data_IF_925638225679
#
_entry.id   IF_925638225679
#
_cell.length_a   1.000
_cell.length_b   1.000
_cell.length_c   1.000
_cell.angle_alpha   90.00
_cell.angle_beta   90.00
_cell.angle_gamma   90.00
#
_symmetry.space_group_name_H-M   'P 1'
#
loop_
_entity.id
_entity.type
_entity.pdbx_description
1 polymer ?
#
# COMPACT_ATOMS: atom_id res chain seq x y z
N UNK A 1 -23.27 8.52 -10.22
CA UNK A 1 -22.03 7.59 -9.31
C UNK A 1 -21.96 9.11 -8.48
N UNK A 2 -22.51 9.06 -7.06
CA UNK A 2 -22.17 10.03 -6.26
C UNK A 2 -20.52 10.15 -5.50
N UNK A 3 -20.14 11.42 -5.99
CA UNK A 3 -18.82 11.70 -5.73
C UNK A 3 -18.61 11.75 -4.24
N UNK A 4 -17.95 10.07 -3.69
CA UNK A 4 -17.21 10.33 -2.82
C UNK A 4 -16.65 11.15 -2.53
N UNK A 5 -17.13 12.59 -1.21
CA UNK A 5 -16.34 13.77 -0.63
C UNK A 5 -14.76 13.73 -0.07
N UNK A 6 -13.58 14.68 -0.69
CA UNK A 6 -12.58 14.01 -0.34
C UNK A 6 -12.18 14.84 0.96
N UNK A 7 -12.15 14.12 2.11
CA UNK A 7 -11.32 14.58 3.51
C UNK A 7 -10.07 13.60 3.96
N UNK A 8 -9.44 14.34 4.88
CA UNK A 8 -8.43 14.16 5.53
C UNK A 8 -9.17 13.53 7.42
N UNK A 9 -9.05 12.65 8.07
CA UNK A 9 -10.11 12.29 9.14
C UNK A 9 -8.79 11.88 10.09
N UNK A 10 -8.39 12.35 11.52
CA UNK A 10 -7.42 11.91 11.83
C UNK A 10 -7.94 11.09 13.16
N UNK A 11 -7.62 10.25 13.87
CA UNK A 11 -8.28 8.98 15.07
C UNK A 11 -6.94 9.88 16.05
N UNK A 12 -7.85 10.11 17.51
CA UNK A 12 -7.30 10.02 18.62
C UNK A 12 -7.40 9.15 19.68
N UNK A 13 -6.68 8.52 20.30
CA UNK A 13 -7.19 7.42 21.50
C UNK A 13 -6.15 7.59 22.97
N UNK A 14 -6.49 8.01 23.78
CA UNK A 14 -5.94 8.40 24.86
C UNK A 14 -6.10 6.94 25.61
N UNK A 15 -4.68 5.94 25.77
CA UNK A 15 -4.50 4.53 26.08
C UNK A 15 -3.21 4.51 26.20
N UNK A 16 -2.40 3.69 27.13
CA UNK A 16 -1.20 3.23 27.51
C UNK A 16 -1.10 1.34 26.72
N UNK A 17 -2.20 1.08 26.27
CA UNK A 17 -1.99 -0.23 25.87
C UNK A 17 -1.70 0.29 24.22
N UNK A 18 -0.30 -0.11 23.81
CA UNK A 18 0.48 -0.44 22.36
C UNK A 18 -0.38 -1.39 21.70
N UNK A 19 -1.53 -0.77 21.04
CA UNK A 19 -2.31 -1.93 20.23
C UNK A 19 -2.24 -0.84 18.92
N UNK A 20 -1.60 -2.16 17.68
CA UNK A 20 -1.93 -1.52 16.55
C UNK A 20 -3.38 -0.56 16.14
N UNK A 21 -3.07 0.25 15.77
CA UNK A 21 -4.59 1.27 15.32
C UNK A 21 -4.18 1.91 14.24
N UNK A 22 -5.58 2.33 13.68
CA UNK A 22 -5.20 3.47 12.51
C UNK A 22 -5.27 4.93 13.25
N UNK A 23 -3.99 5.68 12.82
CA UNK A 23 -4.22 7.11 13.19
C UNK A 23 -5.23 8.26 12.19
N UNK A 24 -5.24 7.98 11.12
CA UNK A 24 -5.53 8.72 9.83
C UNK A 24 -6.24 7.99 8.82
N UNK A 25 -7.05 8.17 8.25
CA UNK A 25 -7.71 8.02 6.84
C UNK A 25 -8.08 8.99 6.09
N UNK A 26 -7.66 9.53 5.00
CA UNK A 26 -7.93 10.37 4.10
C UNK A 26 -8.26 9.54 2.59
N UNK A 27 -8.99 10.30 1.86
CA UNK A 27 -9.46 10.43 0.21
C UNK A 27 -8.58 11.68 -0.42
N UNK A 28 -7.90 11.92 -0.99
CA UNK A 28 -7.58 13.23 -1.87
C UNK A 28 -7.50 13.17 -3.38
N UNK A 29 -7.60 14.10 -4.01
CA UNK A 29 -6.90 14.45 -5.69
C UNK A 29 -6.48 15.99 -5.39
N UNK A 30 -4.95 15.71 -6.14
CA UNK A 30 -4.28 16.41 -6.03
C UNK A 30 -4.03 16.48 -7.72
N UNK A 31 -3.87 17.76 -7.75
CA UNK A 31 -3.69 18.67 -9.28
C UNK A 31 -2.75 19.16 -9.34
N UNK A 32 -1.70 19.57 -8.13
CA UNK A 32 -0.93 20.79 -8.51
C UNK A 32 0.62 20.09 -7.79
N UNK A 33 1.55 20.83 -8.88
CA UNK A 33 2.94 20.64 -8.97
C UNK A 33 3.36 21.19 -7.62
N UNK A 34 2.97 21.40 -6.65
CA UNK A 34 3.35 21.89 -5.57
C UNK A 34 3.58 20.97 -4.44
N UNK A 35 2.63 19.81 -5.11
CA UNK A 35 2.13 19.03 -3.67
C UNK A 35 3.45 17.92 -3.72
N UNK A 36 4.49 18.05 -2.80
CA UNK A 36 5.63 17.00 -2.29
C UNK A 36 5.67 16.80 -0.74
N UNK A 37 5.84 15.98 -0.46
CA UNK A 37 5.95 15.56 0.61
C UNK A 37 7.45 15.10 1.27
N UNK A 38 8.38 15.16 2.05
CA UNK A 38 9.21 14.43 2.40
C UNK A 38 9.10 13.82 3.98
N UNK A 39 8.99 12.77 4.28
CA UNK A 39 9.69 12.16 5.04
C UNK A 39 10.26 11.94 6.23
N UNK A 40 11.62 12.07 5.70
CA UNK A 40 12.52 13.05 6.36
C UNK A 40 12.11 13.78 7.61
N UNK A 41 11.71 14.77 7.31
CA UNK A 41 11.63 15.94 8.08
C UNK A 41 10.48 15.56 8.92
N UNK A 42 9.28 14.41 8.94
CA UNK A 42 7.96 14.87 9.54
C UNK A 42 8.59 14.09 11.25
N UNK A 43 7.69 14.35 11.83
CA UNK A 43 8.36 13.13 13.26
C UNK A 43 6.96 12.74 13.74
N UNK A 44 6.33 12.69 13.26
CA UNK A 44 4.57 12.19 13.72
C UNK A 44 4.59 10.42 13.24
N UNK A 45 5.44 9.62 14.45
CA UNK A 45 5.70 8.27 14.37
C UNK A 45 4.65 7.42 13.69
N UNK A 46 4.42 7.20 12.49
CA UNK A 46 3.43 6.01 11.33
C UNK A 46 3.68 5.59 10.68
N UNK A 47 3.05 4.61 10.40
CA UNK A 47 3.20 3.76 9.00
C UNK A 47 2.25 4.34 8.31
N UNK A 48 1.94 4.31 6.61
CA UNK A 48 1.03 4.40 6.13
C UNK A 48 1.38 3.54 4.71
N UNK A 49 -0.27 2.97 4.44
CA UNK A 49 -0.52 2.57 2.99
C UNK A 49 -0.98 3.73 1.98
N UNK A 50 -1.23 3.97 1.00
CA UNK A 50 -1.21 4.89 -0.04
C UNK A 50 -1.40 4.01 -1.01
N UNK A 51 -3.04 4.05 -1.45
CA UNK A 51 -3.33 3.67 -2.72
C UNK A 51 -3.91 4.13 -4.12
N UNK A 52 -3.23 4.37 -5.34
CA UNK A 52 -3.68 5.15 -6.11
C UNK A 52 -5.28 4.86 -7.18
N UNK A 53 -6.13 5.72 -6.64
CA UNK A 53 -7.42 4.99 -7.34
C UNK A 53 -7.40 6.09 -9.01
N UNK A 54 -6.45 6.72 -9.36
CA UNK A 54 -6.51 7.54 -10.98
C UNK A 54 -5.46 8.22 -10.74
N UNK A 55 -4.88 8.60 -12.29
CA UNK A 55 -3.83 9.38 -12.32
C UNK A 55 -2.27 8.51 -12.02
N UNK A 56 -1.45 8.99 -11.53
CA UNK A 56 -0.16 8.86 -11.28
C UNK A 56 0.48 9.22 -9.93
N UNK A 57 1.65 9.28 -9.39
CA UNK A 57 1.79 10.05 -8.33
C UNK A 57 3.42 9.20 -8.80
N UNK A 58 4.27 10.00 -8.20
CA UNK A 58 6.11 9.65 -7.79
C UNK A 58 6.16 8.91 -6.30
N UNK A 59 7.03 8.01 -6.08
CA UNK A 59 7.34 7.30 -4.27
C UNK A 59 9.09 7.50 -5.25
N UNK A 60 9.70 7.63 -3.61
CA UNK A 60 10.98 7.90 -3.80
C UNK A 60 11.35 7.42 -2.48
N UNK A 61 11.98 6.42 -2.15
CA UNK A 61 12.70 5.36 -1.34
C UNK A 61 13.95 5.32 -1.33
N UNK A 62 14.52 5.46 -0.51
CA UNK A 62 16.46 5.31 -0.68
C UNK A 62 16.73 5.27 -1.77
N UNK A 63 16.92 6.68 -2.51
CA UNK A 63 17.12 6.88 -3.56
C UNK A 63 16.71 6.66 -5.16
N UNK A 64 15.64 5.21 -4.80
CA UNK A 64 14.70 4.49 -6.14
C UNK A 64 13.74 5.13 -6.15
N UNK A 65 13.03 5.59 -7.16
CA UNK A 65 11.96 6.56 -7.79
C UNK A 65 11.01 5.38 -7.97
N UNK A 66 10.08 5.45 -7.73
CA UNK A 66 8.76 4.46 -8.53
C UNK A 66 8.07 5.65 -8.79
N UNK A 67 7.18 4.68 -9.91
CA UNK A 67 6.22 5.24 -10.57
C UNK A 67 4.74 4.52 -9.89
N UNK A 68 3.85 5.18 -9.35
CA UNK A 68 2.64 4.80 -8.68
C UNK A 68 2.06 4.81 -9.11
N UNK A 69 0.92 3.49 -10.05
CA UNK A 69 -0.41 4.39 -11.31
C UNK A 69 -1.62 3.81 -10.67
N UNK A 70 -2.54 4.01 -11.17
CA UNK A 70 -3.74 3.65 -11.00
C UNK A 70 -4.07 2.12 -10.16
N UNK A 71 -4.06 1.15 -9.25
CA UNK A 71 -4.37 -0.19 -8.96
C UNK A 71 -3.43 -0.10 -8.20
N UNK A 72 -2.39 0.04 -8.01
CA UNK A 72 -0.86 0.28 -7.14
C UNK A 72 -1.02 1.14 -5.64
N UNK A 73 -0.71 0.60 -4.63
CA UNK A 73 -0.15 0.68 -3.40
C UNK A 73 1.13 1.44 -3.29
N UNK A 74 1.77 2.15 -1.96
CA UNK A 74 2.92 1.91 -1.67
C UNK A 74 2.95 2.34 -0.16
N UNK A 75 3.75 1.84 0.18
CA UNK A 75 4.16 1.49 1.64
C UNK A 75 5.03 2.53 2.63
N UNK A 76 5.10 3.19 4.07
CA UNK A 76 5.99 3.79 4.10
C UNK A 76 6.14 3.69 5.43
N UNK A 77 7.75 4.20 6.27
CA UNK A 77 7.42 4.89 7.84
C UNK A 77 7.51 6.16 8.02
N UNK A 78 7.27 7.11 8.27
CA UNK A 78 7.09 8.14 9.32
C UNK A 78 7.92 7.76 10.53
N UNK A 79 8.70 8.81 10.84
CA UNK A 79 10.02 8.82 9.45
C UNK A 79 10.62 8.11 9.42
N UNK A 80 11.35 8.53 7.81
CA UNK A 80 11.58 7.48 6.75
C UNK A 80 12.54 8.27 5.80
N UNK A 81 13.49 7.34 5.55
CA UNK A 81 14.07 7.52 4.28
C UNK A 81 13.02 7.68 2.80
N UNK A 82 12.01 8.86 2.37
CA UNK A 82 10.86 8.57 1.16
C UNK A 82 10.40 9.80 1.09
N UNK A 83 10.15 10.10 0.24
CA UNK A 83 9.17 11.07 -0.55
C UNK A 83 8.83 10.95 -1.63
N UNK A 84 7.23 11.49 -1.86
CA UNK A 84 6.12 11.36 -2.36
C UNK A 84 5.83 12.79 -3.33
N UNK A 85 5.33 12.80 -4.45
CA UNK A 85 5.02 14.11 -5.55
C UNK A 85 3.85 13.69 -6.69
N UNK A 86 3.48 14.35 -7.18
CA UNK A 86 2.88 14.68 -8.16
C UNK A 86 3.82 15.06 -8.92
N UNK A 87 3.86 14.07 -10.35
CA UNK A 87 5.10 14.38 -11.09
C UNK A 87 5.07 15.28 -12.21
N UNK A 88 5.61 16.10 -12.87
CA UNK A 88 5.18 17.20 -13.65
C UNK A 88 4.66 16.30 -15.26
N UNK A 89 4.92 15.49 -15.72
CA UNK A 89 4.43 14.51 -16.79
C UNK A 89 2.57 14.52 -15.98
N UNK A 90 2.69 14.42 -15.02
CA UNK A 90 0.97 14.02 -14.11
C UNK A 90 0.19 15.32 -14.22
N UNK A 91 -1.37 15.44 -15.11
CA UNK A 91 -2.28 16.33 -14.60
C UNK A 91 -3.15 16.12 -13.00
N UNK A 92 -3.07 14.90 -12.58
CA UNK A 92 -3.63 14.70 -11.15
C UNK A 92 -3.41 13.42 -10.48
N UNK A 93 -3.30 12.90 -9.41
CA UNK A 93 -2.95 12.23 -8.69
C UNK A 93 -4.26 11.88 -7.62
N UNK A 94 -5.16 10.71 -7.87
CA UNK A 94 -6.26 10.52 -7.04
C UNK A 94 -5.57 9.02 -5.97
N UNK A 95 -5.73 9.59 -5.01
CA UNK A 95 -5.10 8.46 -4.12
C UNK A 95 -6.10 7.97 -2.53
N UNK A 96 -6.55 7.25 -1.79
CA UNK A 96 -6.67 7.02 -0.98
C UNK A 96 -5.46 6.32 0.17
N UNK A 97 -5.32 7.12 0.91
CA UNK A 97 -4.66 7.00 2.25
C UNK A 97 -4.68 6.32 3.15
N UNK A 98 -4.19 5.46 4.38
CA UNK A 98 -4.32 4.55 5.62
C UNK A 98 -2.78 5.10 6.65
N UNK A 99 -3.11 5.40 7.65
CA UNK A 99 -2.24 5.85 8.57
C UNK A 99 -2.49 5.11 9.61
N UNK A 100 -1.09 4.19 10.01
CA UNK A 100 -1.52 3.51 11.55
C UNK A 100 -0.18 3.71 12.34
N UNK A 101 -0.18 3.42 13.99
CA UNK A 101 0.59 3.67 14.36
C UNK A 101 1.41 2.66 14.40
N UNK A 102 3.19 3.06 14.78
CA UNK A 102 4.02 2.60 15.16
C UNK A 102 4.24 1.12 14.93
N UNK A 103 2.78 0.27 15.20
CA UNK A 103 2.62 -1.09 15.97
C UNK A 103 2.74 -1.98 14.52
N UNK A 104 2.19 -1.08 13.36
CA UNK A 104 2.35 -2.06 12.66
C UNK A 104 4.01 -2.79 11.59
N UNK A 105 4.65 -1.78 12.07
CA UNK A 105 6.08 -1.99 11.86
C UNK A 105 6.73 -3.14 11.43
N UNK A 106 6.03 -3.77 11.89
CA UNK A 106 6.70 -5.75 12.12
C UNK A 106 6.42 -6.21 10.91
N UNK A 107 4.79 -6.12 10.42
CA UNK A 107 3.99 -6.11 9.48
C UNK A 107 4.14 -5.73 7.82
N UNK A 108 4.53 -4.71 8.03
CA UNK A 108 4.87 -3.67 6.86
C UNK A 108 6.23 -4.24 6.49
N UNK A 109 7.25 -4.09 6.91
CA UNK A 109 8.60 -4.88 6.65
C UNK A 109 8.71 -6.46 6.32
N UNK A 110 7.58 -6.86 6.81
CA UNK A 110 7.11 -8.10 6.61
C UNK A 110 6.80 -8.24 5.03
N UNK A 111 5.87 -7.41 4.38
CA UNK A 111 5.38 -7.23 3.48
C UNK A 111 6.43 -6.53 1.91
N UNK A 112 7.48 -5.72 3.09
CA UNK A 112 8.65 -5.47 1.61
C UNK A 112 9.11 -5.82 1.59
N UNK A 113 9.63 -6.89 2.34
CA UNK A 113 10.70 -7.86 2.15
C UNK A 113 9.95 -9.29 1.11
N UNK A 114 9.13 -9.37 0.85
CA UNK A 114 8.09 -9.83 0.10
C UNK A 114 8.07 -9.55 -1.60
N UNK A 115 7.77 -8.28 -1.70
CA UNK A 115 6.76 -7.45 -2.50
C UNK A 115 7.70 -6.18 -2.91
N UNK A 116 8.63 -5.80 -2.20
CA UNK A 116 8.78 -4.02 -2.27
C UNK A 116 8.27 -3.59 -1.59
N UNK A 117 8.69 -1.78 -1.85
CA UNK A 117 7.61 -1.12 -1.34
C UNK A 117 6.33 -0.69 -1.75
N UNK A 118 6.05 -0.85 -2.83
CA UNK A 118 5.63 -0.93 -4.33
C UNK A 118 4.34 -2.50 -4.35
N UNK A 119 3.47 -2.27 -4.32
CA UNK A 119 2.10 -3.21 -4.65
C UNK A 119 1.16 -2.84 -5.35
N UNK A 120 1.13 -4.51 -6.49
CA UNK A 120 0.03 -4.15 -7.08
C UNK A 120 -1.26 -4.56 -6.13
N UNK A 121 -2.59 -3.77 -6.34
CA UNK A 121 -3.41 -4.30 -5.35
C UNK A 121 -4.87 -4.23 -6.52
N UNK A 122 -5.12 -4.94 -7.17
CA UNK A 122 -6.50 -5.46 -8.14
C UNK A 122 -7.68 -5.06 -7.51
N UNK A 123 -8.39 -4.88 -7.74
CA UNK A 123 -9.96 -4.99 -7.10
C UNK A 123 -10.26 -6.16 -6.83
N UNK A 124 -9.70 -6.77 -7.57
CA UNK A 124 -10.02 -8.58 -7.32
C UNK A 124 -9.42 -8.98 -6.47
N UNK A 125 -8.52 -8.32 -5.74
CA UNK A 125 -8.28 -8.79 -4.01
C UNK A 125 -9.06 -8.57 -3.04
N UNK A 126 -9.77 -7.43 -3.31
CA UNK A 126 -10.75 -6.73 -2.27
C UNK A 126 -10.43 -5.72 -1.10
N UNK A 127 -9.15 -5.42 -1.79
CA UNK A 127 -8.14 -5.27 -0.77
C UNK A 127 -8.47 -3.73 -1.02
N UNK A 128 -8.56 -2.60 -1.94
CA UNK A 128 -8.89 -1.46 -2.16
C UNK A 128 -10.65 -1.03 -1.95
N UNK A 129 -11.20 -1.96 -2.27
CA UNK A 129 -12.93 -2.05 -1.39
C UNK A 129 -12.58 -1.62 -0.35
N UNK A 130 -11.85 -2.61 0.44
CA UNK A 130 -12.45 -2.64 2.00
C UNK A 130 -11.46 -1.43 2.65
N UNK A 131 -10.26 -0.72 1.99
CA UNK A 131 -9.72 0.47 2.37
C UNK A 131 -11.18 1.58 1.78
N UNK A 132 -11.42 1.75 1.08
CA UNK A 132 -12.55 2.62 0.82
C UNK A 132 -14.16 2.43 2.04
N UNK A 133 -14.26 1.15 2.03
CA UNK A 133 -14.83 0.77 3.07
C UNK A 133 -15.00 1.57 4.46
N UNK A 134 -13.39 1.20 5.25
CA UNK A 134 -12.97 1.68 6.20
C UNK A 134 -13.06 3.66 6.13
N UNK A 135 -12.77 4.08 4.84
CA UNK A 135 -12.60 5.58 4.58
C UNK A 135 -14.39 6.26 4.86
N UNK A 136 -15.12 5.19 4.07
CA UNK A 136 -16.56 5.57 4.25
C UNK A 136 -17.12 5.38 5.95
N UNK A 137 -16.72 4.50 6.39
CA UNK A 137 -17.27 4.28 7.64
C UNK A 137 -16.51 4.85 8.72
N UNK A 138 -15.34 5.73 8.77
CA UNK A 138 -14.86 7.03 9.49
C UNK A 138 -15.51 8.48 9.46
N UNK A 139 -15.89 8.41 8.07
CA UNK A 139 -16.72 9.94 7.35
C UNK A 139 -18.17 9.99 8.06
N UNK A 140 -18.78 8.74 8.23
CA UNK A 140 -19.91 8.61 8.80
C UNK A 140 -19.69 8.48 10.50
N UNK A 141 -18.59 8.17 11.06
CA UNK A 141 -18.64 8.45 12.50
C UNK A 141 -18.88 6.82 12.93
N UNK A 142 -18.88 5.52 12.07
CA UNK A 142 -19.17 4.58 13.22
C UNK A 142 -18.47 3.82 13.83
N UNK A 143 -17.39 3.85 14.12
CA UNK A 143 -16.84 3.51 15.12
C UNK A 143 -16.25 4.79 16.50
N UNK A 144 -16.26 4.11 17.42
CA UNK A 144 -16.07 4.95 18.47
C UNK A 144 -15.32 4.84 19.51
N UNK A 145 -14.35 3.50 19.59
CA UNK A 145 -14.05 2.67 20.75
C UNK A 145 -12.29 2.27 19.77
N UNK A 146 -10.81 2.72 20.76
CA UNK A 146 -10.07 1.84 20.12
C UNK A 146 -9.84 0.62 20.32
N UNK A 147 -10.97 -0.36 20.84
CA UNK A 147 -10.86 -2.07 20.45
C UNK A 147 -11.28 -2.19 19.02
N UNK A 148 -12.35 -1.35 18.65
CA UNK A 148 -13.07 -1.62 16.95
C UNK A 148 -12.09 -0.92 16.30
N UNK A 149 -11.25 -0.37 16.41
CA UNK A 149 -10.57 0.71 15.48
C UNK A 149 -9.08 -0.59 15.03
N UNK A 150 -8.67 -1.11 16.42
CA UNK A 150 -8.08 -1.90 16.75
C UNK A 150 -8.47 -3.09 15.58
N UNK A 151 -9.45 -4.22 15.60
CA UNK A 151 -9.71 -4.77 15.20
C UNK A 151 -9.66 -4.62 13.21
N UNK A 152 -10.66 -3.51 13.14
CA UNK A 152 -10.52 -3.23 11.74
C UNK A 152 -8.75 -2.65 11.30
N UNK A 153 -8.39 -2.25 11.88
CA UNK A 153 -6.50 -2.18 11.60
C UNK A 153 -6.14 -3.48 11.39
N UNK A 154 -5.86 -4.60 12.28
CA UNK A 154 -5.56 -6.01 11.89
C UNK A 154 -6.20 -6.69 10.73
N UNK A 155 -8.15 -6.45 10.55
CA UNK A 155 -8.09 -7.32 9.21
C UNK A 155 -7.47 -6.53 8.20
N UNK A 156 -7.48 -5.58 7.77
CA UNK A 156 -6.74 -4.84 6.74
C UNK A 156 -5.36 -5.58 6.66
N UNK A 157 -4.32 -5.07 7.49
CA UNK A 157 -2.96 -5.79 7.70
C UNK A 157 -3.40 -7.60 7.16
N UNK A 158 -4.22 -8.25 7.88
CA UNK A 158 -3.84 -9.59 7.81
C UNK A 158 -4.28 -9.90 6.36
N UNK A 159 -5.51 -9.43 5.80
CA UNK A 159 -5.84 -9.49 4.14
C UNK A 159 -4.69 -9.07 3.65
N UNK A 160 -3.77 -8.07 3.65
CA UNK A 160 -3.17 -7.64 2.68
C UNK A 160 -1.77 -8.46 2.82
N UNK A 161 -1.25 -8.84 4.53
CA UNK A 161 -0.18 -9.75 4.48
C UNK A 161 -0.74 -10.81 3.52
N UNK A 162 -1.85 -11.69 4.03
CA UNK A 162 -2.25 -13.37 3.25
C UNK A 162 -2.25 -12.74 1.47
N UNK A 163 -2.75 -11.50 0.90
CA UNK A 163 -2.75 -11.54 -0.26
C UNK A 163 -0.79 -11.74 -1.03
N UNK A 164 -0.01 -11.14 -0.19
CA UNK A 164 1.41 -10.74 -0.66
C UNK A 164 1.83 -11.65 -0.53
N UNK A 165 1.69 -12.67 0.49
CA UNK A 165 2.59 -14.01 0.56
C UNK A 165 2.04 -15.07 -0.37
N UNK A 166 0.45 -15.20 -0.16
CA UNK A 166 -0.52 -16.26 -1.62
C UNK A 166 0.39 -15.75 -2.91
N UNK A 167 0.49 -14.55 -3.72
CA UNK A 167 1.27 -13.86 -4.40
C UNK A 167 3.06 -14.29 -4.78
N UNK A 168 3.10 -14.21 -3.18
CA UNK A 168 5.17 -14.80 -3.58
C UNK A 168 5.40 -15.95 -3.44
N UNK A 169 4.07 -16.80 -3.04
CA UNK A 169 4.25 -18.32 -3.33
C UNK A 169 3.66 -18.94 -5.18
N UNK A 170 2.78 -18.31 -5.15
CA UNK A 170 2.66 -18.56 -6.71
C UNK A 170 3.37 -17.99 -7.59
N UNK A 171 4.08 -17.11 -7.42
CA UNK A 171 5.49 -16.51 -8.52
C UNK A 171 6.74 -17.50 -7.75
N UNK A 172 7.25 -18.17 -6.57
CA UNK A 172 8.31 -19.05 -6.62
C UNK A 172 8.23 -20.03 -7.40
N UNK A 173 6.59 -20.85 -7.13
CA UNK A 173 6.44 -21.92 -8.14
C UNK A 173 6.57 -22.02 -9.92
N UNK A 174 5.96 -20.94 -9.92
CA UNK A 174 6.09 -20.46 -11.79
C UNK A 174 7.57 -20.31 -11.98
N UNK A 175 8.58 -19.80 -11.08
CA UNK A 175 10.01 -19.51 -11.45
C UNK A 175 10.79 -21.12 -11.09
N UNK A 176 10.23 -22.30 -10.25
CA UNK A 176 11.00 -23.64 -10.33
C UNK A 176 9.84 -24.28 -11.17
N UNK A 177 8.52 -24.01 -11.51
CA UNK A 177 8.38 -24.82 -12.93
C UNK A 177 9.06 -24.32 -13.99
N UNK A 178 9.50 -23.41 -14.47
CA UNK A 178 9.89 -22.67 -15.80
C UNK A 178 11.33 -23.49 -15.24
N UNK A 179 12.55 -23.50 -14.13
CA UNK A 179 13.52 -24.08 -14.19
C UNK A 179 13.81 -25.39 -14.28
N UNK A 180 12.54 -26.01 -13.77
CA UNK A 180 12.38 -27.58 -14.21
C UNK A 180 12.70 -27.97 -15.19
N UNK A 181 11.75 -27.19 -16.23
CA UNK A 181 10.98 -27.34 -17.43
C UNK A 181 12.66 -27.14 -18.53
N UNK A 182 13.37 -26.20 -17.79
CA UNK A 182 14.52 -25.84 -18.62
C UNK A 182 15.89 -26.52 -18.36
N UNK A 183 15.64 -27.00 -17.17
CA UNK A 183 16.80 -28.51 -16.71
C UNK A 183 16.59 -29.57 -17.51
N UNK A 184 14.87 -30.10 -17.64
CA UNK A 184 15.05 -31.32 -18.52
C UNK A 184 14.74 -31.00 -20.01
N UNK A 185 15.14 -29.68 -20.48
CA UNK A 185 15.02 -29.50 -21.62
C UNK A 185 16.12 -28.94 -22.82
N UNK A 186 17.07 -28.29 -21.98
CA UNK A 186 18.66 -27.20 -22.15
C UNK A 186 19.25 -28.16 -22.84
N UNK A 187 19.00 -29.29 -23.66
CA UNK A 187 20.28 -29.88 -24.41
C UNK A 187 19.24 -29.85 -25.89
N UNK A 188 17.81 -29.75 -25.78
CA UNK A 188 17.51 -29.73 -27.06
C UNK A 188 17.56 -28.41 -27.82
N UNK A 189 18.00 -28.60 -28.82
CA UNK A 189 18.12 -27.28 -30.05
C UNK A 189 17.18 -26.80 -30.13
N UNK A 190 15.51 -26.74 -29.87
CA UNK A 190 14.58 -26.32 -30.64
C UNK A 190 14.24 -25.02 -29.09
N UNK A 191 14.76 -25.61 -27.83
CA UNK A 191 14.52 -25.02 -26.83
C UNK A 191 14.29 -23.12 -26.91
N UNK A 192 13.44 -22.38 -26.66
CA UNK A 192 13.26 -20.86 -26.81
C UNK A 192 12.52 -20.45 -26.14
N UNK A 193 12.05 -19.50 -25.28
CA UNK A 193 11.39 -18.73 -23.84
C UNK A 193 9.90 -19.06 -24.31
N UNK A 194 9.18 -18.88 -25.56
CA UNK A 194 8.27 -19.12 -25.96
C UNK A 194 7.25 -20.46 -25.72
N UNK A 195 8.25 -21.66 -25.21
CA UNK A 195 8.05 -23.21 -24.96
C UNK A 195 8.25 -22.92 -23.48
N UNK A 196 8.71 -22.45 -22.57
CA UNK A 196 8.85 -22.39 -20.98
C UNK A 196 8.09 -21.46 -20.37
#
# INVERSE_FOLDING_TARGET
MLSVPHHSIAFQFVSDLSLLTMVGVGLRNVCTQEYFLDNHVRTDAKCVIQYTIDGEGTFEIDGIRHKVGKGEAFLFEIPGNSRYYLPEHSAQWEFLYLEFSKECLPLMRKIYRLSGPVVCLPEESGIPSRMMEIYQMAMEKQWNSLFENTRIAYDLWTRLTEYIVTLSASERTKVDDAKDYIDRNYYRNELNLDMA
#
